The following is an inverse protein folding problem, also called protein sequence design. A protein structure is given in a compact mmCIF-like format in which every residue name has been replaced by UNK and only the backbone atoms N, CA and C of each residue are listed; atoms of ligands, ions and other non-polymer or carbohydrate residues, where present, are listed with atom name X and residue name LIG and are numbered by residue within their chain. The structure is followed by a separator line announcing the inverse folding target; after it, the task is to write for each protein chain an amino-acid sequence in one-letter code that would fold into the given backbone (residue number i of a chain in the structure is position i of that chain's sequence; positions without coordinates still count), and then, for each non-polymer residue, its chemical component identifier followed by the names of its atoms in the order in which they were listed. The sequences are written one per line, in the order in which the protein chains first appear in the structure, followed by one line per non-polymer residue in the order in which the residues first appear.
data_IF_674354580192
#
_entry.id   IF_674354580192
#
_cell.length_a   1.000
_cell.length_b   1.000
_cell.length_c   1.000
_cell.angle_alpha   90.00
_cell.angle_beta   90.00
_cell.angle_gamma   90.00
#
_symmetry.space_group_name_H-M   'P 1'
#
loop_
_entity.id
_entity.type
_entity.pdbx_description
1 polymer ?
#
# COMPACT_ATOMS: atom_id res chain seq x y z
N UNK A 1 7.46 -20.42 -14.04
CA UNK A 1 5.79 -20.06 -15.02
C UNK A 1 4.50 -19.85 -14.17
N UNK A 2 4.89 -21.17 -13.29
CA UNK A 2 3.47 -21.46 -12.29
C UNK A 2 3.63 -19.73 -11.42
N UNK A 3 4.98 -19.79 -10.72
CA UNK A 3 4.51 -18.48 -9.38
C UNK A 3 4.27 -16.71 -10.52
N UNK A 4 4.86 -16.59 -11.61
CA UNK A 4 4.53 -15.51 -12.30
C UNK A 4 2.19 -15.73 -12.47
N UNK A 5 2.17 -16.94 -12.52
CA UNK A 5 0.54 -16.85 -12.96
C UNK A 5 -0.10 -16.60 -11.33
N UNK A 6 0.48 -16.93 -10.52
CA UNK A 6 0.16 -16.73 -9.22
C UNK A 6 0.25 -15.29 -8.92
N UNK A 7 1.37 -14.31 -9.21
CA UNK A 7 1.63 -12.85 -9.16
C UNK A 7 0.86 -12.11 -9.80
N UNK A 8 0.19 -12.57 -10.94
CA UNK A 8 -0.56 -11.91 -12.46
C UNK A 8 -1.62 -11.87 -11.52
N UNK A 9 -2.86 -13.31 -10.97
CA UNK A 9 -3.84 -13.46 -10.87
C UNK A 9 -4.20 -12.80 -9.46
N UNK A 10 -3.44 -12.69 -8.85
CA UNK A 10 -2.96 -11.78 -7.43
C UNK A 10 -3.28 -10.41 -7.46
N UNK A 11 -1.95 -9.92 -8.52
CA UNK A 11 -1.90 -8.39 -8.90
C UNK A 11 -3.39 -8.11 -9.18
N UNK A 12 -3.50 -8.44 -10.76
CA UNK A 12 -5.70 -8.35 -10.88
C UNK A 12 -6.28 -7.63 -9.66
N UNK A 13 -6.18 -8.86 -8.26
CA UNK A 13 -7.29 -8.47 -7.48
C UNK A 13 -6.89 -6.74 -6.93
N UNK A 14 -5.35 -7.12 -6.56
CA UNK A 14 -4.97 -5.71 -5.26
C UNK A 14 -5.18 -4.79 -6.95
N UNK A 15 -4.90 -4.34 -7.96
CA UNK A 15 -5.39 -3.44 -8.82
C UNK A 15 -6.76 -3.74 -8.82
N UNK A 16 -7.65 -3.88 -8.53
CA UNK A 16 -8.68 -3.84 -8.97
C UNK A 16 -9.14 -3.25 -6.85
N UNK A 17 -8.68 -3.85 -6.26
CA UNK A 17 -9.29 -3.52 -4.76
C UNK A 17 -8.78 -2.05 -4.67
N UNK A 18 -7.04 -1.64 -5.05
CA UNK A 18 -6.65 -0.79 -4.80
C UNK A 18 -7.63 0.58 -6.03
N UNK A 19 -8.45 0.46 -6.98
CA UNK A 19 -9.59 1.15 -7.48
C UNK A 19 -10.40 1.71 -7.22
N UNK A 20 -11.06 0.40 -6.22
CA UNK A 20 -12.05 0.69 -5.75
C UNK A 20 -11.91 1.55 -4.19
N UNK A 21 -10.85 0.76 -3.02
CA UNK A 21 -10.82 1.48 -2.17
C UNK A 21 -10.34 3.44 -2.28
N UNK A 22 -9.39 3.60 -3.07
CA UNK A 22 -8.68 5.13 -3.40
C UNK A 22 -10.23 5.39 -3.92
N UNK A 23 -11.14 4.91 -4.77
CA UNK A 23 -12.37 5.58 -5.48
C UNK A 23 -13.58 5.69 -4.30
N UNK A 24 -13.59 4.99 -3.71
CA UNK A 24 -14.64 5.06 -1.95
C UNK A 24 -14.02 6.63 -1.50
N UNK A 25 -12.77 6.29 -1.08
CA UNK A 25 -12.17 7.51 -0.01
C UNK A 25 -12.02 8.45 -0.85
N UNK A 26 -12.28 8.63 -2.35
CA UNK A 26 -11.97 10.17 -2.68
C UNK A 26 -13.22 10.62 -3.08
N UNK A 27 -14.31 10.08 -2.93
CA UNK A 27 -15.39 10.14 -2.64
C UNK A 27 -16.47 10.48 -1.91
N UNK A 28 -16.02 10.21 -0.66
CA UNK A 28 -16.10 10.65 0.41
C UNK A 28 -15.15 11.73 1.44
N UNK A 29 -14.17 12.15 0.61
CA UNK A 29 -13.15 13.20 1.25
C UNK A 29 -13.09 13.80 0.36
N UNK A 30 -12.75 15.35 0.99
CA UNK A 30 -13.01 16.72 0.13
C UNK A 30 -11.67 16.28 -0.79
N UNK A 31 -12.53 16.78 -1.92
CA UNK A 31 -11.24 16.64 -3.43
C UNK A 31 -10.07 17.53 -3.52
N UNK A 32 -9.60 18.33 -2.54
CA UNK A 32 -8.42 19.33 -2.18
C UNK A 32 -7.33 18.62 -1.69
N UNK A 33 -7.17 17.06 -1.62
CA UNK A 33 -6.32 16.85 -1.11
C UNK A 33 -6.37 14.58 -1.98
N UNK A 34 -5.17 14.31 -1.54
CA UNK A 34 -5.11 12.87 -2.80
C UNK A 34 -5.26 11.71 -1.44
N UNK A 35 -6.42 11.50 -0.79
CA UNK A 35 -6.60 10.90 0.24
C UNK A 35 -6.79 9.48 -0.43
N UNK A 36 -7.61 9.03 -1.29
CA UNK A 36 -7.25 7.63 -1.58
C UNK A 36 -6.71 6.84 -1.73
N UNK A 37 -4.99 7.86 -2.61
CA UNK A 37 -3.75 7.23 -2.70
C UNK A 37 -2.78 7.32 -1.27
N UNK A 38 -3.65 8.06 -0.28
CA UNK A 38 -2.80 8.21 0.78
C UNK A 38 -2.98 6.68 1.97
N UNK A 39 -4.47 6.05 1.30
CA UNK A 39 -5.17 5.38 2.25
C UNK A 39 -4.78 3.75 2.13
N UNK A 40 -4.58 4.06 0.37
CA UNK A 40 -4.28 2.27 -0.42
C UNK A 40 -2.36 2.42 0.36
N UNK A 41 -2.08 3.07 0.21
CA UNK A 41 -0.59 3.50 0.42
C UNK A 41 0.33 2.89 2.10
N UNK A 42 -0.43 3.70 2.94
CA UNK A 42 -0.64 3.82 4.40
C UNK A 42 -0.98 2.12 4.33
N UNK A 43 -2.53 1.78 4.29
CA UNK A 43 -2.82 0.33 4.68
C UNK A 43 -2.10 -0.80 3.91
N UNK A 44 -1.80 -0.49 2.75
CA UNK A 44 -0.94 -1.79 2.05
C UNK A 44 0.51 -1.40 2.80
N UNK A 45 1.17 -0.29 2.96
CA UNK A 45 2.00 -0.58 4.25
C UNK A 45 2.16 -1.25 5.10
N UNK A 46 0.95 -1.32 5.81
CA UNK A 46 0.33 -2.03 7.44
C UNK A 46 0.53 -3.69 7.36
N UNK A 47 -0.52 -3.71 5.73
CA UNK A 47 -0.53 -5.40 5.66
C UNK A 47 0.73 -6.03 4.93
N UNK A 48 1.63 -4.92 4.35
CA UNK A 48 2.49 -5.69 3.65
C UNK A 48 3.45 -6.36 5.22
N UNK A 49 4.19 -5.43 5.63
CA UNK A 49 4.38 -5.53 6.96
C UNK A 49 4.31 -6.70 8.16
N UNK A 50 3.31 -6.74 8.47
CA UNK A 50 2.37 -7.78 9.05
C UNK A 50 2.52 -9.15 8.26
N UNK A 51 2.40 -8.99 7.32
CA UNK A 51 1.90 -10.19 5.91
C UNK A 51 3.77 -10.88 5.90
N UNK A 52 4.79 -10.28 5.70
CA UNK A 52 5.90 -10.61 5.56
C UNK A 52 6.37 -11.11 6.89
N UNK A 53 6.14 -10.49 8.42
CA UNK A 53 6.54 -10.62 9.65
C UNK A 53 6.11 -11.90 9.61
N UNK A 54 4.59 -12.29 10.07
CA UNK A 54 3.81 -13.76 10.06
C UNK A 54 4.20 -14.72 9.25
N UNK A 55 5.17 -14.43 7.91
CA UNK A 55 5.13 -15.73 7.11
C UNK A 55 6.92 -15.68 7.02
N UNK A 56 7.17 -15.10 7.97
CA UNK A 56 9.06 -15.12 7.72
C UNK A 56 9.58 -16.45 7.51
N UNK A 57 9.51 -17.38 7.79
CA UNK A 57 10.25 -18.41 8.44
C UNK A 57 9.05 -19.88 7.80
N UNK A 58 8.03 -19.47 7.53
CA UNK A 58 7.08 -20.30 6.59
C UNK A 58 8.13 -20.72 5.38
N UNK A 59 8.99 -21.70 4.74
CA UNK A 59 9.67 -22.24 3.49
C UNK A 59 8.21 -22.63 2.69
N UNK A 60 7.38 -23.56 2.77
CA UNK A 60 6.24 -24.13 2.41
C UNK A 60 5.56 -22.85 1.19
N UNK A 61 5.81 -21.81 1.58
CA UNK A 61 4.93 -20.93 0.95
C UNK A 61 5.69 -20.00 -0.19
N UNK A 62 6.40 -19.98 -0.14
CA UNK A 62 7.04 -19.10 -1.07
C UNK A 62 6.07 -18.48 -2.55
N UNK A 63 5.99 -19.57 -3.28
CA UNK A 63 4.94 -19.01 -4.06
C UNK A 63 3.50 -18.57 -3.75
N UNK A 64 2.84 -18.18 -2.65
CA UNK A 64 1.85 -17.52 -2.26
C UNK A 64 2.49 -16.56 -1.49
N UNK A 65 4.06 -16.93 -0.98
CA UNK A 65 4.41 -14.90 -0.53
C UNK A 65 4.70 -14.43 -1.66
N UNK A 66 5.30 -14.82 -2.58
CA UNK A 66 5.46 -13.99 -3.75
C UNK A 66 3.79 -13.28 -4.58
N UNK A 67 2.71 -13.89 -4.48
CA UNK A 67 1.11 -14.07 -5.19
C UNK A 67 1.15 -12.69 -4.15
N UNK A 68 1.36 -13.13 -2.97
CA UNK A 68 0.43 -11.75 -1.83
C UNK A 68 1.32 -10.61 -1.81
N UNK A 69 2.40 -10.79 -1.37
CA UNK A 69 3.47 -9.57 -1.43
C UNK A 69 4.03 -8.81 -2.42
N UNK A 70 3.86 -9.59 -3.87
CA UNK A 70 4.36 -8.88 -4.88
C UNK A 70 3.14 -8.63 -5.80
N UNK A 71 2.19 -9.64 -5.74
CA UNK A 71 1.50 -9.85 -7.15
C UNK A 71 0.32 -8.61 -6.14
N UNK A 72 -0.62 -9.19 -5.01
CA UNK A 72 -1.63 -8.55 -4.53
C UNK A 72 -1.30 -6.95 -3.68
N UNK A 73 -0.14 -7.52 -2.81
CA UNK A 73 0.19 -5.88 -2.16
C UNK A 73 1.10 -4.98 -2.79
N UNK A 74 2.32 -5.60 -4.16
CA UNK A 74 2.33 -4.76 -4.56
C UNK A 74 1.68 -4.00 -5.72
N UNK A 75 0.74 -4.09 -5.72
CA UNK A 75 -0.49 -4.12 -7.41
C UNK A 75 -1.22 -3.02 -6.41
N UNK A 76 -1.52 -3.39 -5.27
CA UNK A 76 -2.51 -2.56 -4.38
C UNK A 76 -2.07 -1.09 -4.35
N UNK A 77 -0.78 -1.64 -3.69
CA UNK A 77 0.06 0.04 -3.22
C UNK A 77 0.36 1.06 -4.70
N UNK A 78 0.95 2.24 -4.85
CA UNK A 78 1.04 2.70 -5.98
C UNK A 78 2.19 4.60 -5.71
N UNK A 79 3.53 3.91 -6.38
CA UNK A 79 4.05 4.81 -6.26
C UNK A 79 4.17 5.74 -7.29
N UNK A 80 4.04 5.65 -8.44
CA UNK A 80 3.35 6.34 -9.85
C UNK A 80 2.44 7.10 -9.43
N UNK A 81 1.33 6.94 -9.06
CA UNK A 81 0.33 7.93 -8.69
C UNK A 81 0.66 9.06 -7.85
N UNK A 82 1.09 8.85 -6.56
CA UNK A 82 1.17 9.49 -5.70
C UNK A 82 2.62 10.66 -6.30
N UNK A 83 3.58 10.07 -7.38
CA UNK A 83 4.30 11.10 -7.60
C UNK A 83 3.78 11.93 -8.25
N UNK A 84 2.78 11.68 -9.32
CA UNK A 84 1.94 12.44 -10.32
C UNK A 84 1.26 13.61 -9.56
N UNK A 85 0.88 12.99 -8.45
CA UNK A 85 -0.43 13.91 -7.84
C UNK A 85 0.48 14.94 -6.90
N UNK A 86 1.81 14.66 -6.34
CA UNK A 86 2.88 15.86 -5.97
C UNK A 86 3.10 16.57 -7.05
N UNK A 87 3.12 16.22 -8.38
CA UNK A 87 3.56 17.03 -9.20
C UNK A 87 2.10 18.04 -10.04
N UNK A 88 1.11 17.61 -9.74
CA UNK A 88 0.06 18.24 -10.03
C UNK A 88 -0.47 19.34 -8.92
N UNK A 89 -0.23 18.83 -7.90
CA UNK A 89 -0.27 19.80 -6.63
C UNK A 89 0.67 20.95 -6.59
N UNK A 90 2.04 20.78 -6.94
CA UNK A 90 3.23 21.53 -7.55
C UNK A 90 2.36 22.66 -8.49
N UNK A 91 1.98 22.11 -9.68
CA UNK A 91 1.41 22.55 -11.16
C UNK A 91 0.49 23.66 -10.58
N UNK A 92 -0.57 23.31 -9.86
CA UNK A 92 -1.73 24.10 -9.22
C UNK A 92 -1.04 24.83 -8.20
N UNK A 93 0.30 25.29 -8.38
CA UNK A 93 0.18 26.34 -6.91
C UNK A 93 0.49 26.02 -5.89
N UNK A 94 0.33 24.64 -5.47
CA UNK A 94 -0.24 24.24 -3.85
C UNK A 94 1.16 23.62 -3.38
N UNK A 95 1.86 24.44 -3.79
CA UNK A 95 3.07 23.77 -2.83
C UNK A 95 3.37 23.32 -1.61
N UNK A 96 3.01 23.69 -0.87
CA UNK A 96 2.80 23.38 0.56
C UNK A 96 1.84 22.10 0.83
N UNK A 97 1.21 21.87 -0.03
CA UNK A 97 0.44 20.80 -0.02
C UNK A 97 0.79 19.45 -0.51
N UNK A 98 1.66 19.66 -1.68
CA UNK A 98 2.78 19.07 -2.43
C UNK A 98 3.64 18.18 -1.43
N UNK A 99 4.36 19.14 -0.47
CA UNK A 99 5.17 18.90 0.44
C UNK A 99 4.81 18.11 1.32
N UNK A 100 3.73 18.97 2.35
CA UNK A 100 2.75 17.88 3.15
C UNK A 100 2.33 16.72 2.91
N UNK A 101 1.69 16.48 1.74
CA UNK A 101 1.55 15.11 1.53
C UNK A 101 2.79 14.32 1.21
N UNK A 102 3.84 14.71 0.59
CA UNK A 102 4.85 13.47 0.37
C UNK A 102 5.67 13.52 2.09
N UNK A 103 5.50 14.29 2.75
CA UNK A 103 5.84 13.84 4.04
C UNK A 103 5.05 13.13 4.70
N UNK A 104 3.61 13.39 4.99
CA UNK A 104 2.65 12.84 5.76
C UNK A 104 2.36 11.37 5.38
N UNK A 105 2.35 11.61 3.67
CA UNK A 105 2.44 9.66 3.18
C UNK A 105 3.97 8.70 3.77
N UNK A 106 5.33 9.75 3.69
CA UNK A 106 6.30 9.07 4.29
C UNK A 106 6.10 8.37 6.00
N UNK A 107 6.08 9.73 7.01
CA UNK A 107 6.15 9.46 8.03
C UNK A 107 4.56 8.23 8.54
N UNK A 108 3.49 8.43 8.06
CA UNK A 108 2.24 7.22 7.94
C UNK A 108 3.09 5.94 7.07
N UNK A 109 3.43 5.89 6.19
CA UNK A 109 3.79 4.70 5.79
C UNK A 109 4.68 4.09 6.62
N UNK A 110 5.78 4.49 7.11
CA UNK A 110 7.00 4.20 7.84
C UNK A 110 5.99 3.60 9.78
N UNK A 111 5.41 4.34 9.93
CA UNK A 111 4.53 4.22 11.00
C UNK A 111 3.90 3.07 11.22
N UNK A 112 3.04 2.99 9.73
CA UNK A 112 1.97 1.52 9.28
C UNK A 112 2.73 0.65 9.52
N UNK A 113 4.14 0.85 8.98
CA UNK A 113 4.98 -0.73 8.76
C UNK A 113 5.49 -1.04 9.79
N UNK A 114 5.96 0.07 11.10
CA UNK A 114 6.09 -0.50 12.55
C UNK A 114 5.23 -1.18 13.03
N UNK A 115 3.76 -0.26 13.00
CA UNK A 115 2.28 -1.34 13.63
C UNK A 115 2.37 -2.43 13.04
N UNK A 116 2.51 -2.82 11.49
CA UNK A 116 2.36 -4.11 11.43
C UNK A 116 3.39 -5.07 11.68
N UNK A 117 4.27 -4.86 12.00
CA UNK A 117 5.52 -5.82 12.14
C UNK A 117 5.36 -5.97 13.90
N UNK A 118 5.15 -4.60 14.91
CA UNK A 118 4.40 -5.14 15.97
C UNK A 118 3.28 -5.79 16.41
N UNK A 119 2.39 -5.95 15.63
CA UNK A 119 0.99 -7.00 16.01
C UNK A 119 1.27 -8.15 15.34
N UNK A 120 2.02 -8.35 14.30
CA UNK A 120 2.63 -9.61 13.75
C UNK A 120 3.45 -10.47 15.22
N UNK A 121 3.91 -9.63 15.65
CA UNK A 121 5.01 -10.65 16.60
C UNK A 121 4.39 -10.52 17.90
N UNK A 122 3.03 -9.72 17.72
CA UNK A 122 2.36 -9.72 19.16
C UNK A 122 1.15 -11.30 18.74
N UNK A 123 0.76 -11.28 17.79
CA UNK A 123 0.31 -12.50 17.64
C UNK A 123 0.77 -13.82 17.16
N UNK A 124 2.35 -13.77 16.94
CA UNK A 124 3.19 -14.91 17.24
C UNK A 124 3.50 -15.21 18.30
N UNK A 125 3.22 -14.39 19.59
CA UNK A 125 3.64 -14.94 21.17
C UNK A 125 2.53 -15.99 21.98
N UNK A 126 1.21 -15.76 21.17
CA UNK A 126 0.20 -16.24 21.65
C UNK A 126 -0.25 -17.34 21.03
#
# INVERSE_FOLDING_TARGET
MRQAIFIGAAGFVGAILRFFVSSAVAFAAPRNFPYGTLTVNVSGCFLLAAFLTLFRERAAADGLRLAIAVGFLGAYTTFSTFAQEIYDLGKAQRILAAIGYAALSLALGLTAVWAGVRIAHFIEKY
#
